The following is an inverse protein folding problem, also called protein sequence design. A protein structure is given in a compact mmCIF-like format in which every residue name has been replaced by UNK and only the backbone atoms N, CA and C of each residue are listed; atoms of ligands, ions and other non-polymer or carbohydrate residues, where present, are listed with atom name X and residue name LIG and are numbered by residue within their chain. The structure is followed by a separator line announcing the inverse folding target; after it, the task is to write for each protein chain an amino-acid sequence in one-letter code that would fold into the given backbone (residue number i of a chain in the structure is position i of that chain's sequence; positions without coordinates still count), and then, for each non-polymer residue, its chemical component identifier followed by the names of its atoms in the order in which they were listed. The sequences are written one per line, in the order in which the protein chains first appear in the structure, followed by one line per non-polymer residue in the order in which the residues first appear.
data_IF_494906759610
#
_entry.id   IF_494906759610
#
_cell.length_a   1.000
_cell.length_b   1.000
_cell.length_c   1.000
_cell.angle_alpha   90.00
_cell.angle_beta   90.00
_cell.angle_gamma   90.00
#
_symmetry.space_group_name_H-M   'P 1'
#
loop_
_entity.id
_entity.type
_entity.pdbx_description
1 polymer ?
#
# COMPACT_ATOMS: atom_id res chain seq x y z
N UNK A 1 -1.64 2.48 -10.11
CA UNK A 1 -2.25 1.16 -9.40
C UNK A 1 -3.13 1.20 -7.79
N UNK A 2 -3.12 2.18 -7.74
CA UNK A 2 -4.07 3.02 -6.75
C UNK A 2 -5.65 2.87 -7.42
N UNK A 3 -5.72 3.12 -8.72
CA UNK A 3 -7.18 3.05 -9.25
C UNK A 3 -7.72 1.56 -9.98
N UNK A 4 -6.72 0.62 -10.45
CA UNK A 4 -6.57 -0.51 -10.37
C UNK A 4 -7.13 -1.33 -8.91
N UNK A 5 -6.38 -0.74 -7.83
CA UNK A 5 -6.59 -1.23 -6.57
C UNK A 5 -7.99 -0.82 -6.43
N UNK A 6 -8.51 -0.16 -6.35
CA UNK A 6 -10.15 0.53 -6.24
C UNK A 6 -10.91 -0.14 -7.41
N UNK A 7 -10.50 -0.43 -8.51
CA UNK A 7 -11.29 -1.21 -9.43
C UNK A 7 -11.14 -2.91 -9.46
N UNK A 8 -10.16 -3.33 -8.34
CA UNK A 8 -10.31 -4.35 -8.35
C UNK A 8 -11.15 -5.12 -6.72
N UNK A 9 -10.97 -4.17 -6.10
CA UNK A 9 -11.82 -4.12 -4.70
C UNK A 9 -13.12 -4.18 -4.90
N UNK A 10 -13.81 -3.29 -5.68
CA UNK A 10 -15.01 -2.78 -6.30
C UNK A 10 -15.65 -3.93 -7.00
N UNK A 11 -14.96 -4.58 -7.98
CA UNK A 11 -15.23 -6.01 -8.85
C UNK A 11 -14.86 -7.29 -7.81
N UNK A 12 -14.32 -7.10 -7.11
CA UNK A 12 -14.59 -8.23 -6.04
C UNK A 12 -15.09 -8.30 -4.77
N UNK A 13 -15.46 -7.31 -4.28
CA UNK A 13 -16.34 -6.92 -3.03
C UNK A 13 -17.66 -7.11 -3.15
N UNK A 14 -18.05 -7.63 -2.22
CA UNK A 14 -19.97 -7.81 -1.91
C UNK A 14 -20.62 -6.24 -1.69
N UNK A 15 -19.78 -5.74 -0.90
CA UNK A 15 -20.65 -4.39 -1.88
C UNK A 15 -20.55 -3.37 -2.71
N UNK A 16 -20.09 -4.05 -3.95
CA UNK A 16 -20.16 -3.71 -5.29
C UNK A 16 -19.91 -2.05 -6.13
N UNK A 17 -20.18 -1.57 -6.75
CA UNK A 17 -19.65 -0.17 -7.69
C UNK A 17 -20.40 0.87 -7.13
N UNK A 18 -21.21 0.41 -5.73
CA UNK A 18 -22.01 1.72 -5.07
C UNK A 18 -21.08 2.38 -3.73
N UNK A 19 -19.91 1.73 -3.30
CA UNK A 19 -19.37 1.88 -2.46
C UNK A 19 -17.98 2.58 -2.22
N UNK A 20 -18.03 4.07 -1.97
CA UNK A 20 -17.03 4.87 -1.84
C UNK A 20 -16.13 4.60 -1.03
N UNK A 21 -14.93 3.58 -1.43
CA UNK A 21 -13.78 3.23 -0.99
C UNK A 21 -13.07 4.25 -0.33
N UNK A 22 -12.57 3.98 0.73
CA UNK A 22 -11.70 5.56 1.35
C UNK A 22 -10.17 4.41 1.44
N UNK A 23 -9.17 5.31 2.06
CA UNK A 23 -8.14 5.01 2.11
C UNK A 23 -7.86 4.06 3.49
N UNK A 24 -9.23 4.42 4.47
CA UNK A 24 -9.03 3.38 5.71
C UNK A 24 -9.67 1.72 5.20
N UNK A 25 -10.13 1.90 4.60
CA UNK A 25 -10.90 0.61 3.48
C UNK A 25 -9.71 -0.29 2.95
N UNK A 26 -9.02 0.56 2.29
CA UNK A 26 -7.79 -0.27 1.60
C UNK A 26 -6.32 -0.25 2.06
N UNK A 27 -6.12 0.12 3.04
CA UNK A 27 -5.15 0.50 3.97
C UNK A 27 -4.82 -1.01 4.20
N UNK A 28 -6.42 -1.59 5.08
CA UNK A 28 -5.72 -2.99 5.60
C UNK A 28 -5.83 -4.31 4.79
N UNK A 29 -6.20 -4.17 3.43
CA UNK A 29 -6.68 -4.75 2.09
C UNK A 29 -5.03 -4.74 1.36
N UNK A 30 -4.26 -3.86 1.79
CA UNK A 30 -2.82 -3.12 1.63
C UNK A 30 -1.80 -4.31 1.98
N UNK A 31 -1.69 -4.32 2.96
CA UNK A 31 -1.56 -4.31 4.42
C UNK A 31 -1.32 -6.42 4.17
N UNK A 32 -2.23 -6.38 4.13
CA UNK A 32 -2.77 -7.92 4.04
C UNK A 32 -1.81 -8.55 2.66
N UNK A 33 -1.80 -8.07 1.51
CA UNK A 33 -1.49 -8.30 0.15
C UNK A 33 -0.42 -8.08 0.59
N UNK A 34 0.66 -7.19 1.01
CA UNK A 34 2.34 -7.13 1.08
C UNK A 34 2.66 -8.00 1.85
N UNK A 35 2.12 -8.34 2.98
CA UNK A 35 2.26 -9.38 3.86
C UNK A 35 2.11 -10.80 3.03
N UNK A 36 1.24 -11.07 2.27
CA UNK A 36 0.65 -12.11 1.33
C UNK A 36 2.25 -12.53 0.53
N UNK A 37 2.29 -11.15 0.17
CA UNK A 37 3.62 -11.13 -1.19
C UNK A 37 5.01 -11.54 -0.99
N UNK A 38 5.34 -11.90 0.52
CA UNK A 38 6.54 -12.27 1.39
C UNK A 38 7.66 -11.32 0.12
N UNK A 39 7.25 -10.10 0.11
CA UNK A 39 8.93 -9.30 -0.43
C UNK A 39 9.71 -9.44 0.35
N UNK A 40 11.01 -10.37 0.04
CA UNK A 40 12.16 -10.29 0.68
C UNK A 40 13.01 -8.86 0.96
N UNK A 41 13.23 -9.13 2.30
CA UNK A 41 13.89 -7.66 2.66
C UNK A 41 13.14 -6.13 2.50
N UNK A 42 11.80 -5.97 2.33
CA UNK A 42 11.02 -5.39 1.72
C UNK A 42 11.54 -3.47 2.26
N UNK A 43 12.17 -3.78 3.67
CA UNK A 43 12.60 -2.47 4.18
C UNK A 43 13.60 -1.59 3.09
N UNK A 44 14.52 -2.66 2.91
CA UNK A 44 15.61 -1.84 2.22
C UNK A 44 15.10 -1.67 0.61
N UNK A 45 13.96 -2.29 0.01
CA UNK A 45 13.46 -2.08 -1.07
C UNK A 45 12.92 -0.51 -1.06
N UNK A 46 12.51 -0.39 -0.14
CA UNK A 46 11.90 0.96 0.06
C UNK A 46 12.90 1.92 0.09
N UNK A 47 14.10 1.63 1.35
CA UNK A 47 14.71 2.79 1.10
C UNK A 47 15.39 2.73 -0.47
N UNK A 48 15.68 1.62 -1.01
CA UNK A 48 16.26 2.11 -2.75
C UNK A 48 15.36 3.08 -3.40
N UNK A 49 14.42 2.68 -3.33
CA UNK A 49 13.13 3.78 -4.24
C UNK A 49 13.25 5.07 -3.64
N UNK A 50 13.12 4.92 -2.40
CA UNK A 50 13.69 6.63 -1.89
C UNK A 50 14.54 7.49 -2.14
N UNK A 51 15.91 6.68 -2.10
CA UNK A 51 17.19 6.96 -2.54
C UNK A 51 17.56 7.49 -4.19
N UNK A 52 16.51 6.65 -5.34
CA UNK A 52 17.42 6.55 -6.43
C UNK A 52 16.35 7.42 -7.09
N UNK A 53 14.70 7.70 -6.13
CA UNK A 53 13.86 8.17 -7.16
C UNK A 53 13.59 9.76 -6.29
N UNK A 54 14.45 10.72 -6.48
CA UNK A 54 13.61 12.13 -5.44
C UNK A 54 12.94 12.46 -6.36
N UNK A 55 12.57 12.37 -7.84
CA UNK A 55 11.59 13.32 -8.92
C UNK A 55 9.67 12.22 -8.50
N UNK A 56 9.71 11.26 -7.14
CA UNK A 56 8.48 10.80 -6.71
C UNK A 56 7.39 11.91 -6.11
N UNK A 57 8.80 12.90 -5.19
CA UNK A 57 7.89 14.07 -5.01
C UNK A 57 7.16 14.75 -5.83
N UNK A 58 5.63 15.55 -5.41
CA UNK A 58 4.84 15.73 -6.60
C UNK A 58 4.90 15.08 -7.91
N UNK A 59 4.38 13.31 -7.41
CA UNK A 59 3.83 12.85 -8.73
C UNK A 59 2.40 12.53 -8.37
N UNK A 60 1.80 12.65 -7.57
CA UNK A 60 0.55 12.82 -7.23
C UNK A 60 0.37 11.27 -6.90
N UNK A 61 -0.11 10.73 -7.66
CA UNK A 61 -0.71 9.11 -7.54
C UNK A 61 0.81 8.12 -7.09
N UNK A 62 1.54 8.08 -7.57
CA UNK A 62 2.62 7.46 -7.47
C UNK A 62 3.35 7.72 -6.23
N UNK A 63 3.66 8.95 -5.42
CA UNK A 63 3.74 9.40 -4.29
C UNK A 63 3.12 8.57 -3.66
N UNK A 64 1.59 8.91 -4.07
CA UNK A 64 0.47 8.70 -2.67
C UNK A 64 0.69 7.10 -2.36
N UNK A 65 0.91 6.09 -3.57
CA UNK A 65 1.09 4.73 -3.75
C UNK A 65 2.46 4.04 -2.74
N UNK A 66 3.26 4.53 -3.43
CA UNK A 66 4.76 4.86 -1.89
C UNK A 66 4.46 5.08 -0.80
N UNK A 67 4.00 5.92 -0.40
CA UNK A 67 3.41 6.39 0.55
C UNK A 67 2.56 5.37 1.58
N UNK A 68 1.52 5.02 0.79
CA UNK A 68 0.34 3.99 1.06
C UNK A 68 1.31 2.48 1.47
N UNK A 69 2.40 2.08 0.53
CA UNK A 69 3.44 1.13 0.90
C UNK A 69 4.27 1.01 1.96
N UNK A 70 4.99 2.51 2.41
CA UNK A 70 5.38 2.96 3.62
C UNK A 70 4.59 2.84 4.83
N UNK A 71 3.56 3.25 5.10
CA UNK A 71 2.30 2.72 5.73
C UNK A 71 2.19 1.28 6.29
N UNK A 72 1.96 0.52 4.89
CA UNK A 72 1.30 -0.49 5.60
C UNK A 72 2.79 -1.55 5.69
N UNK A 73 4.24 -1.08 5.12
CA UNK A 73 5.35 -1.44 6.08
C UNK A 73 5.70 -1.19 7.02
N UNK A 74 5.69 0.06 8.09
CA UNK A 74 5.37 0.36 9.12
C UNK A 74 4.60 -0.23 10.01
N UNK A 75 3.08 -0.61 9.76
CA UNK A 75 2.29 -1.32 10.34
C UNK A 75 2.62 -2.31 10.83
N UNK A 76 2.98 -3.42 9.47
CA UNK A 76 3.57 -4.61 9.33
C UNK A 76 5.11 -5.02 10.57
N UNK A 77 5.66 -4.23 10.69
CA UNK A 77 6.44 -3.89 11.66
C UNK A 77 6.63 -3.57 12.78
N UNK A 78 5.41 -2.49 13.50
CA UNK A 78 5.06 -2.44 14.56
C UNK A 78 4.34 -3.40 14.73
N UNK A 79 3.63 -4.53 14.26
CA UNK A 79 2.78 -5.41 15.10
C UNK A 79 3.69 -6.99 15.34
N UNK A 80 4.66 -7.06 14.60
CA UNK A 80 6.13 -7.56 14.78
C UNK A 80 6.71 -7.44 16.05
N UNK A 81 6.84 -6.36 16.58
CA UNK A 81 7.49 -5.82 17.86
C UNK A 81 6.24 -5.74 19.16
N UNK A 82 5.31 -6.66 18.60
CA UNK A 82 4.23 -6.47 20.18
C UNK A 82 4.57 -7.65 20.83
N UNK A 83 4.82 -7.67 22.23
CA UNK A 83 5.76 -9.02 22.83
C UNK A 83 4.84 -10.34 22.93
#
# INVERSE_FOLDING_TARGET
MIIYAFQCVSQFSSAGDSHVWTTDDLLPTFVYVTVRAQLQHLGAEIHLIEDFTPQLQGSGQIELMFTTLRASYFQICSDKDLP
#
